data_IF_630675373138
#
_entry.id   IF_630675373138
#
_cell.length_a   1.000
_cell.length_b   1.000
_cell.length_c   1.000
_cell.angle_alpha   90.00
_cell.angle_beta   90.00
_cell.angle_gamma   90.00
#
_symmetry.space_group_name_H-M   'P 1'
#
loop_
_entity.id
_entity.type
_entity.pdbx_description
1 polymer ?
#
# COMPACT_ATOMS: atom_id res chain seq x y z
N UNK A 1 -17.19 -16.73 7.16
CA UNK A 1 -15.14 -16.45 6.75
C UNK A 1 -15.73 -14.92 6.71
N UNK A 2 -15.28 -14.19 7.91
CA UNK A 2 -15.48 -12.84 8.29
C UNK A 2 -14.28 -12.09 7.44
N UNK A 3 -14.36 -11.49 6.14
CA UNK A 3 -13.61 -10.38 5.41
C UNK A 3 -13.70 -9.23 6.18
N UNK A 4 -12.75 -8.93 6.44
CA UNK A 4 -12.49 -7.45 7.01
C UNK A 4 -13.25 -6.45 6.07
N UNK A 5 -13.79 -5.61 6.85
CA UNK A 5 -14.39 -4.33 6.27
C UNK A 5 -13.62 -3.55 4.88
N UNK A 6 -12.27 -3.58 4.80
CA UNK A 6 -11.22 -3.21 4.17
C UNK A 6 -11.15 -3.96 2.94
N UNK A 7 -11.84 -5.33 3.15
CA UNK A 7 -11.65 -6.29 1.76
C UNK A 7 -12.81 -6.41 0.61
N UNK A 8 -13.68 -5.50 1.23
CA UNK A 8 -14.89 -4.49 0.58
C UNK A 8 -15.01 -3.84 -0.64
N UNK A 9 -13.83 -3.48 -1.17
CA UNK A 9 -13.47 -2.52 -1.80
C UNK A 9 -13.58 -2.79 -2.78
N UNK A 10 -13.53 -1.70 -3.86
CA UNK A 10 -13.29 -2.22 -5.24
C UNK A 10 -11.91 -2.43 -5.74
N UNK A 11 -11.47 -3.42 -5.30
CA UNK A 11 -9.87 -3.53 -5.40
C UNK A 11 -9.92 -4.26 -7.14
N UNK A 12 -8.78 -3.26 -7.99
CA UNK A 12 -8.18 -3.88 -9.06
C UNK A 12 -7.03 -4.36 -9.05
N UNK A 13 -6.77 -5.69 -9.17
CA UNK A 13 -4.93 -6.58 -9.08
C UNK A 13 -4.65 -5.73 -10.84
N UNK A 14 -3.29 -4.93 -10.39
CA UNK A 14 -2.38 -4.12 -11.27
C UNK A 14 -1.05 -5.10 -11.41
N UNK A 15 -0.88 -5.89 -10.94
CA UNK A 15 0.15 -6.96 -10.77
C UNK A 15 -0.05 -8.37 -10.04
N UNK A 16 0.02 -9.45 -10.54
CA UNK A 16 0.46 -10.77 -9.79
C UNK A 16 1.48 -11.16 -10.26
N UNK A 17 2.31 -11.71 -9.00
CA UNK A 17 3.77 -12.95 -8.83
C UNK A 17 3.63 -13.82 -8.04
N UNK A 18 4.17 -14.84 -8.04
CA UNK A 18 4.30 -16.06 -7.20
C UNK A 18 4.50 -15.24 -6.16
N UNK A 19 5.41 -14.58 -5.81
CA UNK A 19 5.47 -13.87 -4.46
C UNK A 19 4.48 -12.29 -3.69
N UNK A 20 3.58 -12.06 -4.28
CA UNK A 20 3.59 -10.91 -4.04
C UNK A 20 2.58 -10.66 -5.35
N UNK A 21 0.86 -10.27 -4.58
CA UNK A 21 -0.59 -9.66 -5.55
C UNK A 21 -0.15 -8.43 -5.02
N UNK A 22 -1.09 -7.25 -6.35
CA UNK A 22 -0.60 -5.93 -5.92
C UNK A 22 -1.92 -5.35 -6.94
N UNK A 23 -2.58 -4.96 -5.75
CA UNK A 23 -4.40 -4.13 -6.04
C UNK A 23 -4.47 -2.68 -5.50
N UNK A 24 -5.06 -1.67 -6.54
CA UNK A 24 -5.25 -0.68 -6.20
C UNK A 24 -6.93 -0.61 -6.09
N UNK A 25 -7.16 -0.03 -4.48
CA UNK A 25 -8.44 0.65 -4.41
C UNK A 25 -9.01 1.78 -5.31
N UNK A 26 -9.89 1.25 -6.43
CA UNK A 26 -10.46 2.08 -6.86
C UNK A 26 -11.18 3.23 -6.72
N UNK A 27 -12.08 2.82 -5.49
CA UNK A 27 -13.00 3.83 -4.60
C UNK A 27 -12.09 5.29 -3.96
N UNK A 28 -10.42 4.76 -3.60
CA UNK A 28 -10.08 5.69 -3.08
C UNK A 28 -9.09 6.52 -3.69
N UNK A 29 -9.74 6.49 -4.88
CA UNK A 29 -8.93 7.13 -5.89
C UNK A 29 -9.72 8.87 -5.71
N UNK A 30 -8.62 9.62 -5.22
CA UNK A 30 -8.69 11.05 -5.50
C UNK A 30 -8.20 11.84 -6.36
N UNK A 31 -8.52 12.64 -7.23
CA UNK A 31 -8.17 13.14 -8.59
C UNK A 31 -7.99 14.74 -8.11
N UNK A 32 -6.57 15.37 -8.46
CA UNK A 32 -6.65 16.84 -8.28
C UNK A 32 -6.00 17.48 -9.34
N UNK A 33 -5.71 18.56 -9.66
CA UNK A 33 -4.95 19.14 -10.71
C UNK A 33 -4.09 18.69 -11.83
N UNK A 34 -2.72 18.01 -11.30
CA UNK A 34 -2.02 17.37 -11.47
C UNK A 34 -1.44 16.11 -10.75
N UNK A 35 -2.23 15.50 -9.65
CA UNK A 35 -1.98 14.71 -8.57
C UNK A 35 -3.07 13.50 -8.71
N UNK A 36 -2.86 12.41 -8.56
CA UNK A 36 -3.90 11.72 -8.19
C UNK A 36 -3.07 10.86 -6.54
N UNK A 37 -4.26 10.74 -5.77
CA UNK A 37 -4.25 9.86 -4.80
C UNK A 37 -4.70 8.49 -4.40
N UNK A 38 -3.91 7.63 -4.24
CA UNK A 38 -4.79 6.12 -3.94
C UNK A 38 -4.31 5.05 -2.94
N UNK A 39 -5.39 4.02 -2.54
CA UNK A 39 -4.62 3.11 -2.00
C UNK A 39 -4.02 1.89 -2.71
N UNK A 40 -2.78 1.52 -2.41
CA UNK A 40 -2.76 0.23 -3.04
C UNK A 40 -2.15 -1.11 -1.63
N UNK A 41 -2.51 -2.15 -2.05
CA UNK A 41 -2.26 -3.20 -1.05
C UNK A 41 -1.74 -4.10 -2.12
N UNK A 42 -0.28 -4.42 -1.36
CA UNK A 42 0.66 -5.87 -1.99
C UNK A 42 0.32 -6.95 -0.68
N UNK A 43 -0.01 -8.13 -1.03
CA UNK A 43 -0.50 -9.49 -0.34
C UNK A 43 0.66 -10.29 -0.85
N UNK A 44 1.53 -10.64 0.08
CA UNK A 44 2.67 -11.15 -0.10
C UNK A 44 2.33 -13.20 0.68
N UNK A 45 3.11 -13.84 -0.69
CA UNK A 45 2.74 -14.60 -0.60
C UNK A 45 3.93 -15.97 -0.29
N UNK A 46 4.96 -15.54 -0.04
CA UNK A 46 6.30 -16.31 0.30
C UNK A 46 6.72 -15.83 1.59
N UNK A 47 5.89 -15.77 2.60
CA UNK A 47 6.72 -15.59 4.17
C UNK A 47 7.70 -14.58 4.36
N UNK A 48 7.40 -13.51 4.13
CA UNK A 48 7.57 -12.06 4.42
C UNK A 48 8.41 -11.88 5.66
N UNK A 49 9.38 -11.27 6.18
CA UNK A 49 8.88 -10.89 7.99
C UNK A 49 9.42 -9.39 7.70
N UNK A 50 8.65 -8.56 8.57
CA UNK A 50 9.17 -7.19 8.93
C UNK A 50 10.43 -6.87 9.67
N UNK A 51 11.46 -6.41 9.04
CA UNK A 51 12.72 -6.42 10.07
C UNK A 51 12.67 -5.53 11.20
N UNK A 52 11.55 -4.43 11.58
CA UNK A 52 11.87 -4.16 12.71
C UNK A 52 11.10 -4.52 14.07
N UNK A 53 10.29 -5.68 13.80
CA UNK A 53 9.46 -6.57 14.72
C UNK A 53 9.44 -8.11 14.63
N UNK A 54 10.19 -8.48 13.72
CA UNK A 54 10.40 -9.65 12.85
C UNK A 54 9.33 -10.39 12.87
N UNK A 55 8.12 -10.07 12.95
CA UNK A 55 6.43 -10.67 12.70
C UNK A 55 6.67 -11.51 11.27
N UNK A 56 5.84 -12.30 11.17
CA UNK A 56 5.31 -12.75 9.61
C UNK A 56 4.58 -11.51 8.59
N UNK A 57 4.77 -10.90 7.63
CA UNK A 57 4.00 -9.92 7.12
C UNK A 57 2.99 -10.89 5.94
N UNK A 58 1.97 -10.50 5.97
CA UNK A 58 0.88 -11.02 5.24
C UNK A 58 0.32 -9.95 4.36
N UNK A 59 0.22 -8.80 4.29
CA UNK A 59 -0.47 -7.88 3.39
C UNK A 59 0.50 -6.33 3.77
N UNK A 60 0.71 -5.70 2.95
CA UNK A 60 0.78 -4.20 3.41
C UNK A 60 0.14 -3.29 2.29
N UNK A 61 -0.58 -2.41 3.10
CA UNK A 61 -0.98 -1.54 2.40
C UNK A 61 -1.05 0.57 2.70
N UNK A 62 -0.81 0.36 1.29
CA UNK A 62 -0.02 1.77 0.89
C UNK A 62 -1.17 3.13 0.90
N UNK A 63 -0.65 3.82 0.73
CA UNK A 63 -1.34 5.44 0.45
C UNK A 63 -0.04 5.80 -0.30
N UNK A 64 -0.93 6.42 -1.94
CA UNK A 64 0.48 6.84 -2.28
C UNK A 64 -0.32 8.15 -2.80
N UNK A 65 0.67 9.13 -3.53
CA UNK A 65 0.10 10.24 -4.24
C UNK A 65 1.14 10.18 -5.57
N UNK A 66 0.69 10.43 -6.70
CA UNK A 66 1.06 10.45 -8.08
C UNK A 66 1.11 12.19 -8.33
N UNK A 67 2.13 12.69 -9.19
CA UNK A 67 2.74 13.87 -9.25
C UNK A 67 2.62 13.15 -10.93
N UNK A 68 1.54 13.76 -11.28
CA UNK A 68 1.06 13.25 -13.17
C UNK A 68 2.08 14.35 -13.89
N UNK A 69 2.38 15.38 -13.40
CA UNK A 69 3.25 16.53 -14.32
C UNK A 69 4.55 16.03 -13.90
N UNK A 70 5.02 16.01 -12.71
CA UNK A 70 6.68 15.30 -12.66
C UNK A 70 6.88 13.78 -12.85
N UNK A 71 5.58 12.84 -13.43
CA UNK A 71 5.36 11.45 -13.42
C UNK A 71 6.52 11.17 -12.21
N UNK A 72 5.55 11.19 -11.59
CA UNK A 72 6.32 10.98 -9.90
C UNK A 72 5.99 10.47 -8.81
N UNK A 73 6.05 9.44 -8.57
CA UNK A 73 4.86 8.44 -7.35
C UNK A 73 5.88 9.07 -5.48
N UNK A 74 4.98 9.19 -4.74
CA UNK A 74 5.67 9.31 -3.50
C UNK A 74 4.61 8.82 -2.21
N UNK A 75 5.14 8.12 -1.36
CA UNK A 75 4.53 7.24 0.13
C UNK A 75 4.36 8.51 1.17
N UNK A 76 2.67 8.38 0.81
CA UNK A 76 1.91 9.13 2.01
C UNK A 76 1.96 8.59 3.25
N UNK A 77 1.58 6.95 2.75
CA UNK A 77 1.83 6.33 4.30
C UNK A 77 1.21 4.82 4.32
N UNK A 78 1.84 4.20 5.38
CA UNK A 78 2.02 2.37 4.84
C UNK A 78 1.60 1.52 6.49
N UNK A 79 0.69 1.10 6.20
CA UNK A 79 0.58 -0.13 7.30
C UNK A 79 1.04 -1.45 6.98
N UNK A 80 1.49 -2.33 8.04
CA UNK A 80 1.70 -3.56 7.42
C UNK A 80 1.16 -4.32 8.44
N UNK A 81 0.76 -5.58 7.87
CA UNK A 81 -0.30 -6.29 8.38
C UNK A 81 -0.25 -7.90 8.52
N UNK A 82 0.15 -8.53 9.51
CA UNK A 82 0.55 -9.91 10.10
C UNK A 82 -0.63 -10.90 10.10
N UNK A 83 -0.74 -11.94 9.55
CA UNK A 83 -1.55 -12.66 10.14
C UNK A 83 -2.62 -13.20 11.16
N UNK A 84 -1.47 -12.65 12.56
CA UNK A 84 -2.29 -12.35 14.14
C UNK A 84 -2.58 -10.97 14.04
N UNK A 85 -2.34 -9.84 13.77
CA UNK A 85 -2.13 -8.38 14.70
C UNK A 85 -1.92 -7.31 13.07
N UNK A 86 -2.58 -6.10 12.80
CA UNK A 86 -2.32 -5.16 12.31
C UNK A 86 -0.82 -4.15 12.94
N UNK A 87 -0.39 -4.21 12.42
CA UNK A 87 1.02 -3.19 12.78
C UNK A 87 0.86 -1.77 11.59
N UNK A 88 0.32 -0.52 11.89
CA UNK A 88 -0.11 0.28 11.46
C UNK A 88 1.56 1.24 11.58
N UNK A 89 2.92 1.01 10.81
CA UNK A 89 3.91 2.27 10.67
C UNK A 89 3.46 3.23 9.63
N UNK A 90 3.63 4.24 10.77
CA UNK A 90 3.46 5.94 10.01
C UNK A 90 4.38 6.68 9.38
N UNK A 91 4.83 6.13 8.19
CA UNK A 91 6.28 6.65 7.41
C UNK A 91 5.44 7.87 6.76
N UNK A 92 5.87 8.85 7.47
CA UNK A 92 5.56 10.34 6.96
C UNK A 92 6.94 10.47 6.05
N UNK A 93 6.62 10.42 4.90
CA UNK A 93 8.04 10.60 4.27
C UNK A 93 8.11 11.76 4.00
N UNK A 94 9.62 12.66 4.68
CA UNK A 94 9.87 13.81 4.00
C UNK A 94 10.06 13.95 2.40
N UNK A 95 9.83 14.59 1.94
CA UNK A 95 10.26 15.32 0.56
C UNK A 95 11.82 15.06 0.62
N UNK A 96 11.94 13.61 -0.19
CA UNK A 96 13.79 13.68 -0.08
C UNK A 96 14.27 15.16 -1.55
N UNK A 97 14.56 16.52 -0.92
CA UNK A 97 15.27 17.13 -1.60
C UNK A 97 16.64 16.53 -2.21
N UNK A 98 16.19 16.45 -4.05
CA UNK A 98 17.31 16.26 -4.57
C UNK A 98 18.31 17.22 -4.80
N UNK A 99 19.59 16.79 -4.35
CA UNK A 99 20.74 17.71 -4.63
C UNK A 99 20.96 17.51 -5.75
#
# INVERSE_FOLDING_TARGET
>A
MVVPAWASGCWQVVSETPAEVVAIDLSSIETGKDQVVFHERHTLQGGQTDPGSLRPIGEVLIKQRMDCRGHRISLVSRAVFSSGDAMISYEAVQPRLAR
#
